data_IF_157142219711
#
_entry.id   IF_157142219711
#
_cell.length_a   1.000
_cell.length_b   1.000
_cell.length_c   1.000
_cell.angle_alpha   90.00
_cell.angle_beta   90.00
_cell.angle_gamma   90.00
#
_symmetry.space_group_name_H-M   'P 1'
#
loop_
_entity.id
_entity.type
_entity.pdbx_description
1 polymer ?
#
# COMPACT_ATOMS: atom_id res chain seq x y z
N UNK A 1 -7.60 5.59 10.69
CA UNK A 1 -6.24 5.36 11.63
C UNK A 1 -5.70 6.98 11.58
N UNK A 2 -5.99 7.52 12.87
CA UNK A 2 -4.63 8.56 12.87
C UNK A 2 -3.40 8.60 13.40
N UNK A 3 -2.69 8.85 12.85
CA UNK A 3 -1.27 8.58 13.16
C UNK A 3 -1.02 10.18 14.09
N UNK A 4 -0.82 10.29 15.23
CA UNK A 4 -0.22 11.75 16.16
C UNK A 4 1.22 11.34 16.86
N UNK A 5 1.86 12.56 16.29
CA UNK A 5 3.21 13.00 16.81
C UNK A 5 3.56 13.50 18.28
N UNK A 6 4.17 12.90 19.17
CA UNK A 6 4.42 12.81 20.77
C UNK A 6 5.06 14.15 20.49
N UNK A 7 4.91 15.57 21.21
CA UNK A 7 5.55 16.44 21.61
C UNK A 7 5.78 17.06 22.69
N UNK A 8 5.17 16.11 23.91
CA UNK A 8 5.52 15.98 25.43
C UNK A 8 5.92 14.63 25.68
N UNK A 9 6.78 14.10 26.89
CA UNK A 9 6.22 13.26 27.60
C UNK A 9 5.38 12.62 28.04
N UNK A 10 4.29 11.56 28.38
CA UNK A 10 3.17 11.92 28.84
C UNK A 10 3.23 10.08 29.38
N UNK A 11 2.71 9.48 30.23
CA UNK A 11 2.29 8.16 30.30
C UNK A 11 0.74 8.06 29.84
N UNK A 12 0.64 6.46 29.62
CA UNK A 12 -0.80 6.43 28.49
C UNK A 12 -1.30 5.89 29.44
N UNK A 13 -2.74 6.48 29.93
CA UNK A 13 -3.91 5.93 30.37
C UNK A 13 -4.39 4.20 30.23
N UNK A 14 -4.20 3.88 29.03
CA UNK A 14 -4.79 2.76 28.70
C UNK A 14 -3.22 1.41 29.08
N UNK A 15 -2.05 2.07 28.44
CA UNK A 15 -0.96 1.58 29.10
C UNK A 15 -0.02 2.23 30.16
N UNK A 16 0.30 1.81 31.16
CA UNK A 16 0.24 2.31 32.61
C UNK A 16 1.85 2.20 32.19
N UNK A 17 2.28 0.73 31.62
CA UNK A 17 3.52 0.73 31.41
C UNK A 17 4.32 1.54 29.73
N UNK A 18 3.53 2.07 29.60
CA UNK A 18 4.29 2.84 28.32
C UNK A 18 4.19 4.57 28.44
N UNK A 19 5.09 4.46 28.38
CA UNK A 19 5.71 6.31 28.45
C UNK A 19 6.21 6.53 26.97
N UNK A 20 5.51 7.39 26.67
CA UNK A 20 5.82 8.28 25.21
C UNK A 20 7.09 9.35 25.41
N UNK A 21 7.95 9.48 24.62
CA UNK A 21 8.91 10.10 24.37
C UNK A 21 8.60 11.68 23.75
N UNK A 22 8.91 12.23 24.03
CA UNK A 22 9.03 13.14 22.22
C UNK A 22 9.67 13.14 21.42
N UNK A 23 9.08 12.74 19.70
CA UNK A 23 9.06 12.77 18.95
C UNK A 23 8.59 11.11 18.43
N UNK A 24 8.15 10.74 19.32
CA UNK A 24 7.69 9.17 19.00
C UNK A 24 6.23 9.66 18.39
N UNK A 25 5.78 8.00 17.69
CA UNK A 25 4.31 8.17 17.04
C UNK A 25 3.24 7.38 18.17
N UNK A 26 2.00 8.01 17.89
CA UNK A 26 1.14 6.72 18.34
C UNK A 26 0.16 6.90 17.44
N UNK A 27 -0.68 6.10 17.31
CA UNK A 27 -1.40 5.35 16.01
C UNK A 27 -2.61 5.41 16.52
N UNK A 28 -3.82 5.78 16.59
CA UNK A 28 -5.06 5.67 16.91
C UNK A 28 -6.01 5.55 16.40
N UNK A 29 -7.74 4.92 16.40
CA UNK A 29 -8.63 5.44 15.99
C UNK A 29 -9.69 5.92 17.02
N UNK A 30 -9.51 6.07 17.97
CA UNK A 30 -10.56 6.64 18.72
C UNK A 30 -10.09 8.26 18.39
N UNK A 31 -10.99 8.91 18.30
CA UNK A 31 -11.22 10.52 17.86
C UNK A 31 -11.32 11.02 19.09
N UNK A 32 -11.72 10.52 20.43
CA UNK A 32 -11.34 11.55 21.55
C UNK A 32 -10.64 11.70 22.17
N UNK A 33 -9.47 10.36 22.07
CA UNK A 33 -8.16 10.69 22.45
C UNK A 33 -7.78 11.59 21.90
N UNK A 34 -7.81 11.10 20.11
CA UNK A 34 -7.26 12.10 19.57
C UNK A 34 -7.25 13.59 20.18
N UNK A 35 -8.74 14.54 19.89
CA UNK A 35 -8.51 15.58 20.39
C UNK A 35 -8.18 15.53 21.67
N UNK A 36 -8.17 15.03 22.70
CA UNK A 36 -7.51 15.14 23.99
C UNK A 36 -6.52 15.89 23.90
N UNK A 37 -5.39 14.64 23.40
CA UNK A 37 -4.22 14.54 23.55
C UNK A 37 -3.72 16.20 22.33
N UNK A 38 -4.15 16.35 21.32
CA UNK A 38 -4.32 17.92 20.54
C UNK A 38 -4.59 18.85 21.38
N UNK A 39 -5.52 18.74 21.99
CA UNK A 39 -6.05 20.04 22.67
C UNK A 39 -4.93 20.24 23.85
N UNK A 40 -4.69 19.25 24.41
CA UNK A 40 -3.84 19.47 25.42
C UNK A 40 -2.37 19.89 24.63
N UNK A 41 -2.37 19.91 23.76
CA UNK A 41 -0.51 20.06 22.98
C UNK A 41 0.51 18.84 23.60
N UNK A 42 -0.27 17.93 23.61
CA UNK A 42 0.90 16.95 24.34
C UNK A 42 0.68 15.87 22.69
N UNK A 43 -0.09 16.22 21.71
CA UNK A 43 0.62 15.38 20.11
C UNK A 43 -0.15 16.42 19.69
N UNK A 44 0.53 15.87 18.15
CA UNK A 44 0.02 17.09 17.08
C UNK A 44 -0.42 15.78 16.05
N UNK A 45 -1.35 15.59 15.26
CA UNK A 45 -1.82 15.38 13.96
C UNK A 45 -0.73 15.10 13.03
N UNK A 46 -0.37 13.71 12.87
CA UNK A 46 0.76 13.90 11.72
C UNK A 46 0.40 12.96 10.53
N UNK A 47 -0.83 12.48 10.55
CA UNK A 47 -1.11 11.74 9.47
C UNK A 47 -2.82 10.97 9.79
N UNK A 48 -3.16 11.78 9.02
CA UNK A 48 -4.66 10.54 8.87
C UNK A 48 -4.49 9.76 7.72
N UNK A 49 -4.77 8.45 8.21
CA UNK A 49 -4.99 7.31 7.19
C UNK A 49 -6.04 7.01 7.50
N UNK A 50 -6.90 7.98 6.79
CA UNK A 50 -8.46 7.53 6.18
C UNK A 50 -8.26 5.98 6.13
N UNK A 51 -9.70 4.91 6.75
CA UNK A 51 -9.69 3.81 6.45
C UNK A 51 -9.86 3.00 5.20
N UNK A 52 -10.29 3.95 4.00
CA UNK A 52 -9.83 3.43 2.83
C UNK A 52 -8.44 3.63 1.71
N UNK A 53 -7.66 3.16 2.52
CA UNK A 53 -6.83 2.44 1.02
C UNK A 53 -6.16 1.69 2.05
N UNK A 54 -6.36 0.50 1.87
CA UNK A 54 -5.95 -0.96 1.66
C UNK A 54 -4.43 -0.81 0.62
N UNK A 55 -3.26 0.25 1.06
CA UNK A 55 -1.96 -0.25 0.38
C UNK A 55 -2.35 -1.68 0.13
N UNK A 56 -3.11 -2.20 -0.76
CA UNK A 56 -2.18 -3.54 -1.73
C UNK A 56 -0.94 -3.20 -1.75
N UNK A 57 0.14 -3.96 -0.87
CA UNK A 57 1.48 -3.85 -1.34
C UNK A 57 1.26 -4.01 -3.02
N UNK A 58 2.35 -3.57 -3.85
CA UNK A 58 2.34 -3.49 -4.95
C UNK A 58 2.54 -5.20 -5.25
N UNK A 59 1.65 -6.33 -4.92
CA UNK A 59 1.93 -7.72 -5.52
C UNK A 59 2.73 -7.81 -6.60
N UNK A 60 3.64 -8.22 -6.50
CA UNK A 60 4.63 -8.37 -7.46
C UNK A 60 4.24 -9.89 -8.75
N UNK A 61 4.57 -9.77 -9.85
CA UNK A 61 4.11 -10.85 -9.96
C UNK A 61 5.52 -11.53 -10.89
N UNK A 62 5.88 -12.28 -10.98
CA UNK A 62 6.89 -12.92 -11.68
C UNK A 62 6.72 -13.50 -13.20
N UNK A 63 8.04 -12.80 -13.99
CA UNK A 63 7.72 -13.44 -15.33
C UNK A 63 9.06 -12.80 -16.09
N UNK A 64 8.76 -13.67 -17.04
CA UNK A 64 10.26 -13.78 -17.71
C UNK A 64 11.62 -13.86 -16.60
N UNK A 65 11.69 -14.50 -15.78
CA UNK A 65 12.55 -14.30 -15.12
C UNK A 65 13.05 -13.46 -13.94
N UNK A 66 11.74 -12.22 -14.27
CA UNK A 66 11.89 -10.97 -13.76
C UNK A 66 10.83 -10.46 -12.71
N UNK A 67 10.90 -9.72 -11.66
CA UNK A 67 9.61 -9.32 -11.08
C UNK A 67 9.12 -8.39 -11.40
N UNK A 68 7.90 -7.77 -11.58
CA UNK A 68 7.24 -6.83 -12.30
C UNK A 68 5.99 -6.90 -11.58
N UNK A 69 5.65 -5.06 -11.21
CA UNK A 69 4.39 -4.83 -10.78
C UNK A 69 3.19 -5.02 -11.43
N UNK A 70 2.01 -5.75 -10.89
CA UNK A 70 0.81 -5.86 -11.25
C UNK A 70 0.12 -4.34 -12.17
N UNK A 71 0.67 -3.41 -11.75
CA UNK A 71 0.22 -2.22 -12.49
C UNK A 71 1.24 -2.35 -14.27
N UNK A 72 2.41 -2.32 -14.02
CA UNK A 72 2.97 -2.26 -15.23
C UNK A 72 2.36 -3.68 -16.34
N UNK A 73 2.29 -4.67 -15.25
CA UNK A 73 1.85 -5.85 -16.32
C UNK A 73 0.62 -5.84 -17.21
N UNK A 74 -0.38 -5.17 -16.20
CA UNK A 74 -1.73 -4.92 -16.56
C UNK A 74 -1.50 -3.76 -17.64
N UNK A 75 -0.60 -2.56 -17.62
CA UNK A 75 -0.49 -2.10 -18.64
C UNK A 75 0.09 -2.24 -19.93
N UNK A 76 1.08 -3.58 -19.78
CA UNK A 76 1.76 -4.04 -21.19
C UNK A 76 1.17 -5.04 -21.91
N UNK A 77 -0.39 -5.88 -20.66
CA UNK A 77 -1.23 -6.50 -21.40
C UNK A 77 -2.23 -5.70 -22.09
N UNK A 78 -2.76 -4.21 -21.73
CA UNK A 78 -3.84 -3.38 -22.40
C UNK A 78 -3.32 -3.27 -23.38
N UNK A 79 -1.54 -2.79 -23.76
CA UNK A 79 -1.25 -2.37 -25.00
C UNK A 79 -0.94 -3.43 -26.13
N UNK A 80 -0.78 -4.72 -25.71
CA UNK A 80 -0.82 -5.70 -26.91
C UNK A 80 -2.43 -6.41 -27.34
N UNK A 81 -3.15 -5.84 -26.75
CA UNK A 81 -5.04 -5.36 -26.98
C UNK A 81 -5.47 -6.66 -26.25
N UNK A 82 -4.85 -7.67 -24.66
CA UNK A 82 -5.26 -7.91 -23.62
C UNK A 82 -6.40 -7.23 -22.77
N UNK A 83 -7.66 -7.55 -22.60
CA UNK A 83 -8.22 -7.03 -22.03
C UNK A 83 -8.00 -7.80 -20.50
N UNK A 84 -7.74 -7.04 -19.27
CA UNK A 84 -7.72 -7.92 -18.11
C UNK A 84 -9.10 -6.82 -16.88
N UNK A 85 -9.59 -7.20 -15.94
CA UNK A 85 -10.63 -6.76 -15.26
C UNK A 85 -9.80 -6.08 -14.10
N UNK A 86 -9.94 -5.15 -14.34
CA UNK A 86 -9.73 -3.92 -13.30
C UNK A 86 -9.08 -4.40 -12.04
N UNK A 87 -9.71 -5.41 -11.34
CA UNK A 87 -10.22 -6.02 -10.00
C UNK A 87 -8.50 -7.52 -10.02
N UNK A 88 -8.35 -7.71 -11.47
CA UNK A 88 -7.87 -8.92 -11.03
C UNK A 88 -6.64 -8.51 -10.21
N UNK A 89 -6.30 -9.69 -9.33
CA UNK A 89 -5.36 -9.70 -8.61
C UNK A 89 -4.23 -10.84 -9.50
N UNK A 90 -2.97 -11.03 -8.58
CA UNK A 90 -1.65 -11.85 -9.19
C UNK A 90 -2.55 -12.92 -9.87
N UNK A 91 -3.06 -13.77 -9.59
CA UNK A 91 -3.27 -15.40 -9.74
C UNK A 91 -4.29 -14.94 -11.14
N UNK A 92 -4.92 -14.06 -11.39
CA UNK A 92 -5.75 -13.85 -12.51
C UNK A 92 -5.04 -13.33 -13.88
N UNK A 93 -3.93 -12.46 -13.44
CA UNK A 93 -3.04 -12.17 -14.46
C UNK A 93 -2.17 -13.00 -15.02
N UNK A 94 -1.64 -13.90 -13.98
CA UNK A 94 -0.76 -15.44 -14.33
C UNK A 94 -1.52 -16.54 -14.96
N UNK A 95 -2.77 -16.53 -14.49
CA UNK A 95 -3.38 -17.18 -15.18
C UNK A 95 -3.51 -17.08 -16.88
N UNK A 96 -3.79 -15.53 -17.49
CA UNK A 96 -4.53 -14.99 -19.22
C UNK A 96 -2.58 -14.92 -19.52
N UNK A 97 -1.57 -14.35 -18.45
CA UNK A 97 -0.35 -14.47 -19.27
C UNK A 97 -0.15 -16.36 -19.83
N UNK A 98 -0.56 -17.14 -18.93
CA UNK A 98 -0.73 -19.10 -19.51
C UNK A 98 -1.33 -18.76 -20.79
N UNK A 99 -2.74 -18.38 -20.94
CA UNK A 99 -3.20 -18.18 -22.44
C UNK A 99 -3.14 -17.65 -23.36
N UNK A 100 -1.46 -17.01 -23.20
CA UNK A 100 -1.08 -15.72 -24.38
C UNK A 100 -0.52 -16.66 -25.71
N UNK A 101 -0.78 -16.17 -26.86
CA UNK A 101 -0.16 -16.84 -27.81
C UNK A 101 1.15 -16.77 -27.65
N UNK A 102 2.00 -16.80 -28.65
CA UNK A 102 3.22 -16.95 -28.54
C UNK A 102 3.80 -15.54 -29.20
N UNK A 103 2.45 -15.21 -30.17
CA UNK A 103 3.01 -13.59 -30.67
C UNK A 103 2.77 -12.52 -29.26
N UNK A 104 1.58 -12.87 -29.01
CA UNK A 104 1.59 -11.80 -27.70
C UNK A 104 2.54 -11.79 -26.54
N UNK A 105 2.60 -13.16 -26.23
CA UNK A 105 4.11 -13.02 -24.95
C UNK A 105 5.25 -12.78 -25.86
N UNK A 106 5.70 -12.54 -26.60
CA UNK A 106 7.00 -11.88 -27.48
C UNK A 106 6.93 -10.45 -27.18
N UNK A 107 5.54 -9.97 -28.10
CA UNK A 107 5.33 -8.34 -27.51
C UNK A 107 5.60 -7.75 -26.17
N UNK A 108 4.83 -8.63 -25.33
CA UNK A 108 4.75 -8.44 -23.68
C UNK A 108 6.26 -8.42 -23.49
N UNK A 109 6.77 -9.53 -23.07
CA UNK A 109 8.22 -9.38 -22.97
C UNK A 109 9.02 -7.91 -23.79
N UNK A 110 8.71 -7.65 -24.77
CA UNK A 110 9.45 -6.43 -25.58
C UNK A 110 9.02 -5.07 -25.10
N UNK A 111 7.67 -5.00 -24.57
CA UNK A 111 7.35 -3.71 -23.24
C UNK A 111 7.37 -3.92 -22.40
N UNK A 112 7.82 -5.04 -21.53
CA UNK A 112 7.94 -5.23 -20.16
C UNK A 112 9.55 -5.05 -20.03
N UNK A 113 10.20 -6.17 -20.97
CA UNK A 113 12.21 -5.99 -20.52
C UNK A 113 12.85 -5.29 -21.60
N UNK A 114 11.93 -4.20 -22.46
CA UNK A 114 12.71 -2.82 -22.61
C UNK A 114 13.39 -2.02 -21.35
N UNK A 115 15.02 -2.38 -21.89
CA UNK A 115 15.76 -1.86 -21.02
C UNK A 115 16.49 -0.74 -21.96
#
# INVERSE_FOLDING_TARGET
>A
MVTLKVLKKFQDKDNKEKIYQVGETLSTSDLDRVNNLVSRGICSISAIKEANKEEKKPEKISLFDKEFEIGAVKGALAEIGVSINKNAGVQAITNKLGELTEEQNKALSEILCKE
#
